data_IF_850309445261
#
_entry.id   IF_850309445261
#
_cell.length_a   1.000
_cell.length_b   1.000
_cell.length_c   1.000
_cell.angle_alpha   90.00
_cell.angle_beta   90.00
_cell.angle_gamma   90.00
#
_symmetry.space_group_name_H-M   'P 1'
#
loop_
_entity.id
_entity.type
_entity.pdbx_description
1 polymer ?
#
# COMPACT_ATOMS: atom_id res chain seq x y z
N UNK A 1 45.32 46.22 -8.02
CA UNK A 1 44.82 45.49 -8.51
C UNK A 1 44.88 44.25 -7.78
N UNK A 2 43.61 43.68 -7.06
CA UNK A 2 43.01 42.47 -6.61
C UNK A 2 41.95 42.75 -6.88
N UNK A 3 40.84 42.17 -7.78
CA UNK A 3 39.43 42.45 -7.79
C UNK A 3 38.95 41.32 -6.59
N UNK A 4 38.31 41.26 -5.72
CA UNK A 4 37.36 40.24 -5.25
C UNK A 4 35.80 40.11 -5.75
N UNK A 5 35.89 39.15 -6.50
CA UNK A 5 34.42 38.91 -6.89
C UNK A 5 33.63 38.14 -5.66
N UNK A 6 32.59 39.37 -5.39
CA UNK A 6 31.44 39.06 -4.53
C UNK A 6 30.73 38.06 -5.81
N UNK A 7 30.12 36.91 -5.06
CA UNK A 7 29.01 35.73 -5.75
C UNK A 7 27.87 36.65 -4.98
N UNK A 8 26.92 36.84 -5.57
CA UNK A 8 25.74 37.04 -5.39
C UNK A 8 24.92 35.67 -5.40
N UNK A 9 24.58 35.22 -3.77
CA UNK A 9 23.37 34.52 -3.95
C UNK A 9 22.46 34.91 -4.26
N UNK A 10 21.79 34.58 -5.61
CA UNK A 10 20.32 34.50 -6.17
C UNK A 10 19.16 33.57 -5.18
N UNK A 11 18.53 34.90 -4.53
CA UNK A 11 17.37 34.53 -3.95
C UNK A 11 16.51 33.25 -5.20
N UNK A 12 16.21 32.32 -5.08
CA UNK A 12 15.81 31.46 -5.91
C UNK A 12 14.23 31.05 -5.02
N UNK A 13 13.04 31.69 -5.61
CA UNK A 13 12.08 31.64 -5.43
C UNK A 13 11.59 30.65 -4.71
N UNK A 14 11.17 30.24 -3.94
CA UNK A 14 10.21 28.92 -2.90
C UNK A 14 8.46 29.11 -4.18
N UNK A 15 8.76 28.56 -5.30
CA UNK A 15 7.52 27.78 -6.26
C UNK A 15 7.03 27.13 -5.01
N UNK A 16 5.71 28.15 -4.14
CA UNK A 16 4.71 27.20 -4.11
C UNK A 16 4.20 25.99 -5.38
N UNK A 17 4.90 25.08 -4.92
CA UNK A 17 3.75 24.00 -5.70
C UNK A 17 3.03 23.72 -4.88
N UNK A 18 1.58 24.39 -5.50
CA UNK A 18 -0.07 24.40 -4.81
C UNK A 18 0.27 22.75 -5.37
N UNK A 19 0.03 21.93 -4.41
CA UNK A 19 -0.52 20.94 -3.84
C UNK A 19 -2.13 20.76 -4.84
N UNK A 20 -2.47 20.56 -6.06
CA UNK A 20 -3.55 20.66 -6.54
C UNK A 20 -4.45 19.60 -5.69
N UNK A 21 -5.49 19.63 -5.01
CA UNK A 21 -5.82 18.66 -3.72
C UNK A 21 -6.63 17.77 -5.27
N UNK A 22 -5.80 16.46 -5.70
CA UNK A 22 -6.76 15.72 -6.23
C UNK A 22 -7.16 14.70 -5.19
N UNK A 23 -8.31 15.06 -4.60
CA UNK A 23 -9.49 14.34 -3.56
C UNK A 23 -9.62 13.39 -4.75
N UNK A 24 -9.36 11.89 -4.10
CA UNK A 24 -9.39 10.50 -4.81
C UNK A 24 -10.98 10.33 -4.86
N UNK A 25 -11.75 11.10 -6.12
CA UNK A 25 -13.07 10.42 -5.66
C UNK A 25 -13.97 9.42 -6.00
N UNK A 26 -13.48 8.02 -5.80
CA UNK A 26 -13.44 6.88 -6.01
C UNK A 26 -14.26 5.71 -5.08
N UNK A 27 -14.08 5.82 -4.01
CA UNK A 27 -14.63 4.94 -3.19
C UNK A 27 -16.25 4.63 -2.29
N UNK A 28 -17.05 6.12 -2.31
CA UNK A 28 -18.51 6.04 -2.38
C UNK A 28 -19.04 5.19 -2.90
N UNK A 29 -19.09 4.90 -3.99
CA UNK A 29 -19.63 3.74 -5.01
C UNK A 29 -19.88 2.56 -4.34
N UNK A 30 -18.43 1.96 -4.09
CA UNK A 30 -17.93 0.56 -4.16
C UNK A 30 -18.59 0.27 -2.25
N UNK A 31 -18.02 1.44 -1.45
CA UNK A 31 -18.78 1.21 -0.30
C UNK A 31 -20.24 0.69 0.08
N UNK A 32 -21.00 1.79 -0.86
CA UNK A 32 -22.58 1.54 -0.92
C UNK A 32 -23.15 0.26 -1.95
N UNK A 33 -22.45 -0.15 -2.66
CA UNK A 33 -22.80 -1.99 -3.28
C UNK A 33 -22.95 -3.02 -1.87
N UNK A 34 -22.01 -2.53 -0.77
CA UNK A 34 -21.59 -3.66 -0.18
C UNK A 34 -22.44 -4.03 0.48
N UNK A 35 -23.68 -3.41 1.35
CA UNK A 35 -25.24 -3.62 1.65
C UNK A 35 -25.55 -4.89 1.82
N UNK A 36 -25.43 -5.38 0.58
CA UNK A 36 -26.84 -6.64 0.04
C UNK A 36 -25.68 -7.81 -0.01
N UNK A 37 -24.63 -7.97 -0.09
CA UNK A 37 -24.42 -9.50 -0.20
C UNK A 37 -23.48 -10.35 0.67
N UNK A 38 -23.79 -10.90 1.79
CA UNK A 38 -23.52 -12.36 1.93
C UNK A 38 -23.95 -12.48 3.46
N UNK A 39 -24.74 -13.59 3.62
CA UNK A 39 -25.77 -14.60 4.38
C UNK A 39 -24.28 -15.23 6.10
N UNK A 40 -23.12 -15.61 5.31
CA UNK A 40 -21.95 -16.30 6.60
C UNK A 40 -21.57 -15.09 7.05
N UNK A 41 -20.63 -15.39 7.79
CA UNK A 41 -20.00 -15.04 9.19
C UNK A 41 -18.58 -13.80 8.28
N UNK A 42 -17.92 -14.17 7.68
CA UNK A 42 -17.18 -13.70 6.93
C UNK A 42 -17.62 -12.31 6.14
N UNK A 43 -18.49 -12.38 4.84
CA UNK A 43 -18.85 -11.50 4.83
C UNK A 43 -19.47 -10.30 5.08
N UNK A 44 -20.60 -10.80 6.27
CA UNK A 44 -20.93 -9.93 7.56
C UNK A 44 -19.63 -8.96 8.16
N UNK A 45 -18.79 -9.62 8.62
CA UNK A 45 -17.53 -9.14 9.62
C UNK A 45 -16.86 -7.88 8.07
N UNK A 46 -16.58 -8.60 6.89
CA UNK A 46 -16.28 -7.90 5.91
C UNK A 46 -16.93 -6.28 5.84
N UNK A 47 -18.56 -6.37 5.28
CA UNK A 47 -19.41 -5.39 5.40
C UNK A 47 -19.04 -4.24 6.69
N UNK A 48 -19.02 -4.65 7.52
CA UNK A 48 -18.76 -4.04 8.97
C UNK A 48 -17.62 -3.10 8.96
N UNK A 49 -16.29 -3.71 8.75
CA UNK A 49 -15.28 -3.43 8.81
C UNK A 49 -15.28 -2.15 8.00
N UNK A 50 -15.93 -2.37 6.57
CA UNK A 50 -15.64 -1.27 5.39
C UNK A 50 -16.24 -0.27 5.90
N UNK A 51 -17.77 -0.19 6.42
CA UNK A 51 -18.50 0.56 6.78
C UNK A 51 -17.32 1.34 8.04
N UNK A 52 -16.96 0.62 9.02
CA UNK A 52 -16.20 1.34 10.01
C UNK A 52 -15.04 2.35 9.22
N UNK A 53 -13.92 1.55 8.17
CA UNK A 53 -13.41 2.25 7.50
C UNK A 53 -13.98 3.45 6.77
N UNK A 54 -15.37 3.38 6.18
CA UNK A 54 -15.98 4.86 5.38
C UNK A 54 -16.09 5.85 6.73
N UNK A 55 -16.51 5.40 7.53
CA UNK A 55 -16.80 6.19 8.77
C UNK A 55 -15.63 7.55 8.78
N UNK A 56 -14.82 6.73 9.25
CA UNK A 56 -13.15 7.71 10.03
C UNK A 56 -12.65 7.61 8.62
N UNK A 57 -13.03 7.70 7.36
CA UNK A 57 -12.17 8.39 6.37
C UNK A 57 -13.32 9.79 6.20
N UNK A 58 -14.34 9.89 6.26
CA UNK A 58 -15.32 10.90 6.17
C UNK A 58 -15.12 11.85 7.12
N UNK A 59 -14.49 11.51 8.70
CA UNK A 59 -14.40 12.09 9.60
C UNK A 59 -12.88 12.90 9.48
N UNK A 60 -12.35 11.71 9.08
CA UNK A 60 -10.83 12.41 8.59
C UNK A 60 -10.39 13.42 7.73
N UNK A 61 -11.54 13.20 6.57
CA UNK A 61 -11.61 14.13 5.25
C UNK A 61 -11.98 15.17 5.93
N UNK A 62 -13.17 15.59 6.60
CA UNK A 62 -13.36 16.77 7.36
C UNK A 62 -12.50 17.26 8.23
N UNK A 63 -11.65 16.37 9.17
CA UNK A 63 -10.49 16.92 9.53
C UNK A 63 -9.61 17.45 8.71
N UNK A 64 -8.95 17.00 7.56
CA UNK A 64 -8.27 17.41 6.67
C UNK A 64 -8.27 18.43 5.97
N UNK A 65 -9.96 18.96 5.40
CA UNK A 65 -10.01 19.80 4.97
C UNK A 65 -10.04 21.64 6.11
N UNK A 66 -9.72 21.05 6.67
CA UNK A 66 -9.89 22.32 8.24
C UNK A 66 -8.10 22.23 8.69
N UNK A 67 -7.34 21.78 7.91
CA UNK A 67 -5.93 21.81 8.42
C UNK A 67 -5.81 21.41 9.04
N UNK A 68 -6.25 20.52 9.94
CA UNK A 68 -6.16 19.72 11.10
C UNK A 68 -6.01 17.91 10.71
N UNK A 69 -4.22 18.43 10.74
CA UNK A 69 -3.62 16.82 10.07
C UNK A 69 -3.62 15.69 11.31
N UNK A 70 -3.67 16.55 12.78
CA UNK A 70 -3.36 15.30 13.59
C UNK A 70 -4.48 14.62 13.67
N UNK A 71 -6.03 15.57 14.05
CA UNK A 71 -6.99 14.89 13.92
C UNK A 71 -7.63 14.06 12.91
N UNK A 72 -7.13 14.44 11.44
CA UNK A 72 -7.38 13.58 10.33
C UNK A 72 -6.46 11.98 10.63
N UNK A 73 -4.93 12.53 11.04
CA UNK A 73 -4.38 11.16 11.17
C UNK A 73 -4.97 10.28 12.39
N UNK A 74 -5.61 10.70 13.67
CA UNK A 74 -6.23 9.86 14.80
C UNK A 74 -7.39 9.32 14.08
N UNK A 75 -8.16 9.84 13.30
CA UNK A 75 -9.26 9.14 12.79
C UNK A 75 -9.15 8.00 12.07
N UNK A 76 -8.21 8.15 11.15
CA UNK A 76 -7.34 7.03 10.16
C UNK A 76 -7.33 5.77 11.01
N UNK A 77 -6.03 6.20 11.59
CA UNK A 77 -5.19 5.12 12.61
C UNK A 77 -6.58 4.48 13.65
N UNK A 78 -7.25 5.24 14.12
CA UNK A 78 -8.41 4.39 14.86
C UNK A 78 -9.38 3.34 14.48
N UNK A 79 -10.07 4.30 12.69
CA UNK A 79 -10.61 3.66 12.06
C UNK A 79 -10.01 1.83 11.87
N UNK A 80 -8.88 1.79 11.32
CA UNK A 80 -8.02 0.97 11.04
C UNK A 80 -7.87 -0.92 12.68
N UNK A 81 -7.82 0.21 13.41
CA UNK A 81 -8.20 -0.51 14.75
C UNK A 81 -9.26 -1.14 15.15
N UNK A 82 -10.20 -0.10 14.89
CA UNK A 82 -11.62 -0.51 14.96
C UNK A 82 -12.46 -1.12 14.33
N UNK A 83 -11.90 -1.44 12.82
CA UNK A 83 -12.13 -2.27 11.90
C UNK A 83 -11.67 -4.08 12.38
N UNK A 84 -10.32 -4.22 12.99
CA UNK A 84 -10.05 -4.95 13.08
C UNK A 84 -10.81 -5.64 14.40
N UNK A 85 -11.18 -4.67 14.93
CA UNK A 85 -11.88 -5.17 16.66
C UNK A 85 -13.37 -6.73 15.89
N UNK A 86 -12.90 -7.31 16.62
CA UNK A 86 -14.05 -8.44 16.39
C UNK A 86 -13.92 -9.97 15.44
N UNK A 87 -12.65 -9.18 14.58
CA UNK A 87 -12.14 -10.34 13.93
C UNK A 87 -11.24 -12.21 14.49
N UNK A 88 -11.93 -12.88 14.65
CA UNK A 88 -11.90 -13.93 15.28
C UNK A 88 -11.64 -15.52 14.27
N UNK A 89 -11.01 -14.82 13.24
CA UNK A 89 -10.51 -15.75 11.53
C UNK A 89 -8.92 -16.27 12.55
N UNK A 90 -9.59 -17.35 13.33
CA UNK A 90 -7.61 -18.08 13.74
C UNK A 90 -6.50 -18.57 12.48
N UNK A 91 -7.12 -18.77 11.26
CA UNK A 91 -5.81 -19.64 10.32
C UNK A 91 -6.39 -19.58 8.61
N UNK A 92 -7.67 -18.74 8.28
CA UNK A 92 -7.46 -18.24 7.15
C UNK A 92 -8.93 -17.70 6.99
N UNK A 93 -8.64 -16.37 7.70
CA UNK A 93 -9.37 -15.14 7.37
C UNK A 93 -9.85 -14.33 6.09
N UNK A 94 -10.08 -13.26 5.68
CA UNK A 94 -10.58 -13.06 4.19
C UNK A 94 -8.98 -12.24 4.16
N UNK A 95 -8.60 -11.72 2.80
CA UNK A 95 -7.59 -11.14 2.53
C UNK A 95 -7.73 -9.49 2.89
N UNK A 96 -9.02 -9.05 3.14
CA UNK A 96 -9.58 -7.75 3.42
C UNK A 96 -8.98 -7.93 5.70
N UNK A 97 -9.15 -8.86 5.97
CA UNK A 97 -8.81 -8.87 7.19
C UNK A 97 -6.92 -9.01 7.34
N UNK A 98 -6.65 -9.81 6.34
CA UNK A 98 -5.34 -9.61 6.82
C UNK A 98 -4.74 -8.36 6.06
N UNK A 99 -5.11 -7.55 4.86
CA UNK A 99 -4.43 -6.29 4.62
C UNK A 99 -5.32 -4.99 5.49
N UNK A 100 -6.04 -5.28 6.37
CA UNK A 100 -6.36 -4.10 7.48
C UNK A 100 -5.57 -4.50 8.53
N UNK A 101 -5.25 -5.74 9.00
CA UNK A 101 -3.79 -6.00 9.93
C UNK A 101 -2.63 -5.71 9.52
N UNK A 102 -2.29 -5.71 8.32
CA UNK A 102 -0.93 -5.09 8.19
C UNK A 102 -1.22 -3.40 7.83
N UNK A 103 -2.08 -2.76 7.46
CA UNK A 103 -2.53 -1.56 7.53
C UNK A 103 -2.34 -1.10 8.33
N UNK A 104 -2.52 -1.71 9.86
CA UNK A 104 -2.37 -1.02 11.14
C UNK A 104 -0.53 -0.78 11.61
N UNK A 105 0.01 -1.99 11.34
CA UNK A 105 1.26 -2.57 11.49
C UNK A 105 2.21 -0.89 10.35
N UNK A 106 1.77 -1.42 8.79
CA UNK A 106 2.49 -0.03 8.11
C UNK A 106 2.23 1.34 8.73
N UNK A 107 0.57 1.72 9.26
CA UNK A 107 0.75 3.10 9.98
C UNK A 107 1.66 3.42 10.75
N UNK A 108 1.52 2.71 11.42
CA UNK A 108 2.20 2.36 13.09
C UNK A 108 3.87 2.81 12.60
N UNK A 109 4.87 2.04 11.98
CA UNK A 109 5.78 2.42 11.61
C UNK A 109 6.12 3.44 10.39
N UNK A 110 5.21 3.62 9.70
CA UNK A 110 5.57 5.17 9.08
C UNK A 110 5.34 6.30 9.62
N UNK A 111 4.08 6.18 10.97
CA UNK A 111 3.94 7.69 11.75
C UNK A 111 5.17 7.41 12.93
N UNK A 112 5.62 6.20 13.23
CA UNK A 112 6.95 6.39 13.97
C UNK A 112 7.91 6.80 13.49
N UNK A 113 8.33 6.71 12.19
CA UNK A 113 9.56 7.22 11.34
C UNK A 113 9.85 8.59 10.93
N UNK A 114 8.29 8.68 10.99
CA UNK A 114 7.52 10.41 10.42
C UNK A 114 7.89 11.52 11.50
N UNK A 115 8.31 11.02 12.64
CA UNK A 115 8.14 11.72 13.89
C UNK A 115 6.66 12.68 14.24
N UNK A 116 6.14 12.77 15.37
CA UNK A 116 5.28 13.63 15.57
C UNK A 116 5.00 15.42 14.94
N UNK A 117 5.43 15.17 13.86
CA UNK A 117 5.35 16.70 13.55
C UNK A 117 4.67 16.54 12.32
N UNK A 118 4.23 18.32 11.87
CA UNK A 118 2.87 18.18 11.12
C UNK A 118 3.27 17.74 9.35
N UNK A 119 4.59 17.67 9.07
CA UNK A 119 4.57 17.31 8.04
C UNK A 119 4.48 15.26 7.50
N UNK A 120 4.92 14.94 8.96
CA UNK A 120 4.99 13.93 9.01
C UNK A 120 3.67 12.75 9.43
N UNK A 121 2.21 13.74 9.77
CA UNK A 121 1.25 13.69 9.79
C UNK A 121 0.75 13.48 8.53
N UNK A 122 0.98 14.73 7.54
CA UNK A 122 0.78 15.09 6.12
C UNK A 122 0.72 13.52 5.38
N UNK A 123 2.20 12.71 5.76
CA UNK A 123 2.77 11.88 5.08
C UNK A 123 1.61 10.66 5.44
N UNK A 124 1.68 10.35 6.76
CA UNK A 124 0.79 9.69 7.17
C UNK A 124 -0.62 9.22 6.71
N UNK A 125 -1.29 10.87 6.49
CA UNK A 125 -2.78 10.65 6.15
C UNK A 125 -2.90 10.54 4.43
N UNK A 126 -2.02 11.28 4.10
CA UNK A 126 -2.13 11.05 2.35
C UNK A 126 -1.90 8.92 2.03
N UNK A 127 -1.24 8.41 2.86
CA UNK A 127 -0.64 7.26 2.96
C UNK A 127 -2.16 6.01 2.94
N UNK A 128 -2.75 6.80 4.25
CA UNK A 128 -3.97 6.30 5.11
C UNK A 128 -4.97 6.20 4.11
N UNK A 129 -5.58 7.39 3.24
CA UNK A 129 -6.30 7.59 2.30
C UNK A 129 -5.95 6.71 1.25
N UNK A 130 -5.05 6.28 0.22
CA UNK A 130 -4.95 5.60 -0.47
C UNK A 130 -5.07 4.12 -0.32
N UNK A 131 -4.55 3.42 1.50
CA UNK A 131 -4.77 2.25 2.17
C UNK A 131 -6.41 2.01 2.10
N UNK A 132 -6.80 2.70 2.70
CA UNK A 132 -8.24 2.44 2.58
C UNK A 132 -9.08 2.19 1.28
N UNK A 133 -8.83 2.77 0.55
CA UNK A 133 -9.06 2.61 -1.12
C UNK A 133 -8.49 0.98 -1.41
N UNK A 134 -7.79 1.02 -1.55
CA UNK A 134 -6.58 -0.66 -1.44
C UNK A 134 -7.18 -1.33 -0.38
N UNK A 135 -8.14 -1.35 0.89
CA UNK A 135 -8.44 -2.43 1.61
C UNK A 135 -10.02 -2.65 0.73
N UNK A 136 -10.34 -1.65 0.47
CA UNK A 136 -11.97 -1.42 0.03
C UNK A 136 -12.07 -2.60 -1.59
N UNK A 137 -10.86 -2.33 -2.33
CA UNK A 137 -10.70 -2.91 -3.72
C UNK A 137 -10.29 -4.42 -3.25
N UNK A 138 -9.58 -4.86 -2.23
CA UNK A 138 -9.43 -6.18 -1.81
C UNK A 138 -11.10 -6.84 -1.55
N UNK A 139 -11.38 -6.18 -0.75
CA UNK A 139 -12.76 -6.80 -0.64
C UNK A 139 -13.75 -6.63 -1.46
N UNK A 140 -13.86 -5.70 -2.40
CA UNK A 140 -14.72 -5.76 -4.00
C UNK A 140 -14.17 -6.83 -4.67
N UNK A 141 -12.62 -7.26 -5.63
CA UNK A 141 -12.14 -7.85 -6.01
C UNK A 141 -12.28 -9.68 -5.84
N UNK A 142 -11.34 -9.70 -4.55
CA UNK A 142 -11.30 -10.96 -4.37
C UNK A 142 -11.98 -11.60 -3.38
N UNK A 143 -12.19 -11.07 -2.16
CA UNK A 143 -13.16 -11.64 -1.09
C UNK A 143 -14.70 -11.51 -1.55
N UNK A 144 -15.86 -10.83 -1.47
CA UNK A 144 -17.16 -10.82 -2.34
C UNK A 144 -17.16 -11.75 -3.29
N UNK A 145 -16.53 -11.38 -4.52
CA UNK A 145 -16.28 -12.95 -5.28
C UNK A 145 -16.51 -14.06 -5.22
N UNK A 146 -15.20 -14.46 -3.82
CA UNK A 146 -15.25 -15.73 -3.82
C UNK A 146 -14.88 -16.29 -2.57
N UNK A 147 -16.13 -15.37 -1.52
CA UNK A 147 -16.80 -15.88 -0.46
C UNK A 147 -18.35 -16.68 -0.70
N UNK A 148 -18.46 -16.81 -1.65
CA UNK A 148 -19.81 -17.23 -1.79
C UNK A 148 -19.35 -18.57 -2.19
N UNK A 149 -19.47 -19.89 -0.94
CA UNK A 149 -19.04 -20.99 -0.36
C UNK A 149 -19.73 -22.28 -2.20
N UNK A 150 -18.26 -22.74 -2.17
CA UNK A 150 -18.23 -23.42 -3.32
C UNK A 150 -18.69 -25.03 -3.58
N UNK A 151 -19.62 -24.96 -2.36
CA UNK A 151 -20.48 -26.19 -1.79
C UNK A 151 -21.71 -26.53 -3.32
N UNK A 152 -21.87 -25.33 -3.73
CA UNK A 152 -23.00 -25.63 -4.93
C UNK A 152 -22.66 -26.03 -6.50
N UNK A 153 -21.22 -25.24 -6.98
CA UNK A 153 -20.43 -25.39 -8.07
C UNK A 153 -20.52 -26.92 -8.94
N UNK A 154 -21.03 -27.30 -9.63
CA UNK A 154 -20.73 -28.36 -10.44
C UNK A 154 -20.19 -27.84 -12.23
N UNK A 155 -19.01 -27.58 -11.98
CA UNK A 155 -17.92 -27.07 -13.13
C UNK A 155 -17.43 -26.04 -12.85
N UNK A 156 -16.90 -25.21 -12.00
CA UNK A 156 -16.29 -24.16 -11.66
C UNK A 156 -15.18 -24.45 -12.03
N UNK A 157 -14.02 -25.56 -12.76
CA UNK A 157 -13.22 -25.81 -12.53
C UNK A 157 -11.69 -25.63 -13.03
N UNK A 158 -11.68 -24.51 -13.89
CA UNK A 158 -10.13 -24.09 -14.05
C UNK A 158 -10.43 -22.39 -14.65
N UNK A 159 -11.05 -21.63 -15.36
CA UNK A 159 -11.42 -20.73 -15.72
C UNK A 159 -11.24 -19.66 -14.67
N UNK A 160 -12.29 -19.75 -13.46
CA UNK A 160 -12.30 -19.28 -12.10
C UNK A 160 -11.33 -18.97 -11.53
N UNK A 161 -10.27 -20.46 -11.59
CA UNK A 161 -9.10 -20.53 -10.65
C UNK A 161 -8.24 -19.33 -11.39
N UNK A 162 -8.03 -19.35 -12.81
CA UNK A 162 -6.89 -17.97 -13.70
C UNK A 162 -7.75 -17.14 -13.77
N UNK A 163 -9.08 -16.72 -13.43
CA UNK A 163 -9.11 -15.43 -12.75
C UNK A 163 -8.82 -14.91 -11.37
N UNK A 164 -9.08 -16.03 -10.41
CA UNK A 164 -8.46 -15.80 -9.09
C UNK A 164 -7.03 -15.58 -9.03
N UNK A 165 -5.73 -16.06 -9.49
CA UNK A 165 -4.78 -15.99 -9.32
C UNK A 165 -4.36 -14.84 -9.92
N UNK A 166 -5.21 -14.26 -11.54
CA UNK A 166 -4.18 -12.94 -12.25
C UNK A 166 -4.95 -11.61 -10.74
N UNK A 167 -6.00 -11.91 -10.10
CA UNK A 167 -6.68 -10.90 -9.07
C UNK A 167 -5.23 -10.85 -8.16
N UNK A 168 -5.28 -12.04 -7.34
CA UNK A 168 -4.32 -12.65 -6.53
C UNK A 168 -3.12 -12.15 -6.96
N UNK A 169 -2.40 -11.97 -7.74
CA UNK A 169 -0.70 -11.35 -7.86
C UNK A 169 -1.24 -9.87 -8.02
N UNK A 170 -2.43 -9.52 -8.70
CA UNK A 170 -2.65 -7.94 -8.59
C UNK A 170 -2.64 -7.63 -7.22
N UNK A 171 -3.24 -8.15 -6.56
CA UNK A 171 -3.48 -7.70 -4.86
C UNK A 171 -1.73 -7.53 -4.41
N UNK A 172 -1.20 -9.00 -4.59
CA UNK A 172 0.32 -9.03 -4.26
C UNK A 172 1.51 -8.06 -4.75
N UNK A 173 0.96 -7.45 -5.68
CA UNK A 173 2.07 -6.06 -6.78
C UNK A 173 1.16 -5.19 -6.04
N UNK A 174 -0.07 -4.95 -5.91
CA UNK A 174 -0.35 -3.72 -5.15
C UNK A 174 -0.04 -3.00 -3.89
N UNK A 175 -0.14 -4.07 -3.40
CA UNK A 175 0.32 -4.16 -1.61
C UNK A 175 2.01 -3.29 -1.56
N UNK A 176 2.69 -3.39 -2.73
CA UNK A 176 4.10 -2.87 -3.07
C UNK A 176 4.00 -1.87 -3.41
N UNK A 177 2.77 -1.87 -4.83
CA UNK A 177 2.89 -0.51 -5.37
C UNK A 177 2.69 0.91 -4.72
N UNK A 178 1.50 0.17 -4.02
CA UNK A 178 0.36 1.42 -3.04
C UNK A 178 1.76 2.50 -2.14
N UNK A 179 2.86 1.38 -1.66
CA UNK A 179 3.72 1.78 -0.79
C UNK A 179 4.65 3.07 -2.05
N UNK A 180 5.33 2.20 -3.06
CA UNK A 180 5.72 3.13 -4.00
C UNK A 180 5.53 4.37 -4.01
N UNK A 181 4.33 4.35 -4.35
CA UNK A 181 3.15 5.42 -5.16
C UNK A 181 3.10 5.93 -3.91
N UNK A 182 2.50 6.10 -2.90
CA UNK A 182 2.69 7.15 -2.04
C UNK A 182 3.16 7.72 -0.89
N UNK A 183 4.60 7.51 -1.28
CA UNK A 183 5.75 7.55 0.22
C UNK A 183 6.63 8.00 -1.33
N UNK A 184 7.08 8.20 -2.74
CA UNK A 184 7.66 8.73 -3.15
C UNK A 184 7.07 9.80 -4.27
N UNK A 185 8.08 10.40 -4.83
CA UNK A 185 7.62 11.43 -6.06
C UNK A 185 8.61 11.47 -6.96
N UNK A 186 8.47 11.06 -8.34
CA UNK A 186 9.61 11.18 -9.50
C UNK A 186 9.43 12.59 -10.34
N UNK A 187 10.89 13.08 -10.15
CA UNK A 187 11.24 14.28 -11.06
C UNK A 187 10.90 14.51 -12.39
N UNK A 188 10.51 13.08 -13.41
CA UNK A 188 10.19 12.95 -14.69
C UNK A 188 10.00 11.88 -14.96
N UNK A 189 9.66 11.13 -16.27
CA UNK A 189 9.96 9.23 -16.60
C UNK A 189 10.24 8.80 -15.92
N UNK A 190 9.55 7.97 -14.95
CA UNK A 190 9.91 6.60 -14.28
C UNK A 190 11.12 5.63 -15.04
N UNK A 191 11.71 5.85 -15.89
CA UNK A 191 12.79 5.48 -16.62
C UNK A 191 14.03 6.14 -16.70
N UNK A 192 13.59 7.63 -16.50
CA UNK A 192 14.71 8.46 -16.47
C UNK A 192 14.99 9.63 -15.11
N UNK A 193 13.37 10.01 -14.49
CA UNK A 193 13.71 10.95 -13.24
C UNK A 193 14.36 10.60 -12.15
N UNK A 194 14.90 11.10 -11.30
CA UNK A 194 15.13 10.39 -9.80
C UNK A 194 13.72 10.84 -9.07
N UNK A 195 14.37 9.74 -8.01
CA UNK A 195 13.07 9.62 -6.87
C UNK A 195 13.31 10.00 -5.61
N UNK A 196 12.63 10.66 -5.16
CA UNK A 196 12.72 10.90 -3.73
C UNK A 196 11.31 10.59 -2.87
N UNK A 197 11.92 10.77 -1.55
CA UNK A 197 10.72 10.08 -0.77
C UNK A 197 9.79 11.49 -0.43
N UNK A 198 8.34 10.87 -0.46
CA UNK A 198 7.72 11.98 0.19
C UNK A 198 7.43 11.71 2.09
N UNK A 199 7.76 12.79 2.48
CA UNK A 199 8.40 12.74 3.94
C UNK A 199 9.76 12.15 4.16
N UNK A 200 10.20 11.28 5.62
CA UNK A 200 11.39 10.41 6.17
C UNK A 200 11.56 9.66 5.14
N UNK A 201 13.04 9.88 4.53
CA UNK A 201 13.19 8.19 3.36
C UNK A 201 13.08 7.20 4.60
N UNK A 202 13.25 6.63 5.71
CA UNK A 202 12.97 5.55 6.43
C UNK A 202 11.51 5.41 6.57
N UNK A 203 10.79 5.90 6.23
CA UNK A 203 9.29 5.17 5.96
C UNK A 203 8.96 4.87 5.09
N UNK A 204 9.12 5.19 3.64
CA UNK A 204 9.48 4.64 2.86
C UNK A 204 10.41 3.22 2.75
N UNK A 205 11.36 3.36 3.33
CA UNK A 205 12.12 1.74 3.44
C UNK A 205 11.84 1.05 4.07
N UNK A 206 11.43 1.44 5.49
CA UNK A 206 10.67 -0.02 6.13
C UNK A 206 9.27 -0.18 5.68
N UNK A 207 8.36 0.99 5.05
CA UNK A 207 7.16 -0.06 4.49
C UNK A 207 7.51 -0.67 3.27
N UNK A 208 8.53 -0.06 2.69
CA UNK A 208 8.92 -1.12 1.41
C UNK A 208 8.88 -2.75 1.71
N UNK A 209 10.08 -2.33 2.66
CA UNK A 209 10.36 -3.66 3.43
C UNK A 209 9.47 -4.87 4.06
N UNK A 210 8.25 -4.30 4.67
CA UNK A 210 7.49 -4.99 5.36
C UNK A 210 6.07 -5.19 4.35
N UNK A 211 5.76 -4.03 3.32
CA UNK A 211 5.43 -4.53 2.53
C UNK A 211 5.93 -5.80 1.09
N UNK A 212 7.12 -6.09 0.95
CA UNK A 212 7.98 -6.59 0.20
C UNK A 212 7.84 -8.11 1.12
N UNK A 213 8.23 -8.51 2.32
CA UNK A 213 7.60 -9.32 3.05
C UNK A 213 6.44 -9.64 3.27
N UNK A 214 5.34 -8.94 3.26
CA UNK A 214 3.62 -9.71 2.40
C UNK A 214 3.67 -10.06 1.43
N UNK A 215 4.22 -9.26 0.29
CA UNK A 215 4.01 -9.80 -1.09
C UNK A 215 4.18 -11.06 -1.35
N UNK A 216 5.88 -11.54 -0.69
CA UNK A 216 6.37 -12.93 -0.66
C UNK A 216 5.89 -13.71 0.31
N UNK A 217 5.33 -13.67 1.22
CA UNK A 217 4.94 -14.26 2.31
C UNK A 217 2.98 -14.78 1.41
N UNK A 218 2.58 -14.15 1.03
CA UNK A 218 1.17 -14.27 0.10
C UNK A 218 1.53 -14.82 -1.13
N UNK A 219 2.72 -14.70 -2.17
CA UNK A 219 3.14 -16.01 -2.73
C UNK A 219 3.37 -17.44 -2.38
N UNK A 220 3.95 -17.36 -1.13
CA UNK A 220 4.48 -18.39 -0.73
C UNK A 220 3.04 -19.25 -0.33
N UNK A 221 2.43 -19.02 0.44
CA UNK A 221 0.89 -19.12 0.88
C UNK A 221 0.32 -19.67 -0.15
N UNK A 222 0.48 -19.09 -1.70
CA UNK A 222 -0.37 -19.47 -2.35
C UNK A 222 -0.23 -21.08 -2.63
N UNK A 223 -1.49 -20.92 -3.74
CA UNK A 223 -1.44 -22.66 -4.44
C UNK A 223 -0.77 -22.57 -5.43
N UNK A 224 -0.01 -21.54 -6.02
CA UNK A 224 1.01 -21.44 -7.15
C UNK A 224 2.37 -21.02 -6.77
N UNK A 225 2.67 -20.96 -5.52
CA UNK A 225 4.28 -20.75 -4.95
C UNK A 225 5.43 -21.32 -5.88
N UNK A 226 5.10 -22.52 -6.47
CA UNK A 226 6.20 -23.57 -7.12
C UNK A 226 6.34 -22.60 -8.28
N UNK A 227 5.12 -21.99 -9.49
CA UNK A 227 5.50 -21.01 -10.53
C UNK A 227 6.02 -19.85 -9.66
N UNK A 228 5.82 -19.03 -8.93
CA UNK A 228 6.44 -17.75 -8.51
C UNK A 228 7.67 -17.86 -7.55
N UNK A 229 8.64 -18.74 -7.68
CA UNK A 229 9.99 -19.27 -6.42
C UNK A 229 10.25 -18.26 -6.66
N UNK A 230 10.95 -17.74 -8.22
CA UNK A 230 12.06 -16.59 -8.38
C UNK A 230 11.74 -15.09 -7.62
N UNK A 231 10.12 -14.95 -7.84
CA UNK A 231 9.80 -13.49 -7.25
C UNK A 231 9.28 -13.95 -5.77
N UNK A 232 9.26 -14.92 -5.55
CA UNK A 232 9.25 -15.07 -3.97
C UNK A 232 10.88 -15.01 -3.41
N UNK A 233 11.50 -15.24 -4.22
CA UNK A 233 13.04 -15.22 -3.61
C UNK A 233 13.51 -13.64 -3.54
N UNK A 234 13.19 -12.89 -5.12
CA UNK A 234 13.63 -11.31 -4.89
C UNK A 234 12.65 -10.51 -4.01
N UNK A 235 11.62 -10.80 -3.62
CA UNK A 235 11.14 -9.98 -2.55
C UNK A 235 11.65 -10.21 -0.70
N UNK A 236 11.90 -11.46 -0.95
CA UNK A 236 12.73 -11.63 0.52
C UNK A 236 14.28 -10.60 0.56
N UNK A 237 15.02 -11.17 -1.06
CA UNK A 237 16.39 -10.71 -1.03
C UNK A 237 15.95 -8.81 -1.19
N UNK A 238 15.16 -8.32 -1.24
CA UNK A 238 14.89 -6.69 -1.22
C UNK A 238 14.01 -6.21 0.14
N UNK A 239 13.27 -7.06 0.95
CA UNK A 239 13.39 -7.06 1.75
C UNK A 239 14.39 -7.06 3.24
N UNK A 240 15.43 -8.15 2.68
CA UNK A 240 16.49 -8.68 3.74
C UNK A 240 17.45 -7.14 3.55
N UNK A 241 17.74 -6.86 2.21
CA UNK A 241 18.72 -5.86 1.85
C UNK A 241 18.19 -4.31 2.78
N UNK A 242 16.77 -4.29 2.40
CA UNK A 242 16.29 -3.03 3.53
C UNK A 242 16.19 -3.50 4.61
N UNK A 243 16.31 -4.13 5.52
CA UNK A 243 16.26 -4.41 6.86
C UNK A 243 17.79 -4.73 7.04
N UNK A 244 18.77 -4.47 6.37
CA UNK A 244 20.10 -4.41 6.60
C UNK A 244 20.82 -3.05 6.91
N UNK A 245 19.99 -1.84 6.24
CA UNK A 245 20.07 -0.48 6.28
C UNK A 245 21.46 -0.39 5.39
N UNK A 246 22.23 -1.40 4.83
CA UNK A 246 23.26 -0.98 4.11
C UNK A 246 23.04 0.08 3.18
N UNK A 247 23.14 0.90 3.21
CA UNK A 247 23.00 2.26 2.84
C UNK A 247 23.84 3.36 2.59
N UNK A 248 24.94 4.23 2.10
CA UNK A 248 25.66 4.95 2.93
C UNK A 248 25.47 6.08 2.42
N UNK A 249 23.99 6.47 1.66
CA UNK A 249 23.29 7.70 1.40
C UNK A 249 21.67 7.27 1.01
N UNK A 250 21.07 8.07 1.58
CA UNK A 250 19.71 8.37 1.93
C UNK A 250 19.06 7.91 0.20
N UNK A 251 19.23 9.10 -0.26
CA UNK A 251 18.87 9.45 -1.64
C UNK A 251 19.03 8.18 -2.76
N UNK A 252 20.04 7.84 -2.50
CA UNK A 252 20.77 6.61 -3.29
C UNK A 252 19.99 4.99 -2.97
N UNK A 253 19.35 5.54 -1.46
CA UNK A 253 19.05 4.25 -0.81
C UNK A 253 17.38 3.93 -1.63
N UNK A 254 16.70 5.17 -1.49
CA UNK A 254 15.25 4.96 -1.55
C UNK A 254 15.53 4.85 -3.75
N UNK A 255 16.19 5.64 -4.53
CA UNK A 255 15.96 5.12 -5.16
C UNK A 255 16.71 3.78 -6.02
N UNK A 256 17.71 3.36 -5.61
CA UNK A 256 17.97 2.36 -5.58
C UNK A 256 16.58 0.94 -5.38
N UNK A 257 16.20 0.50 -4.00
CA UNK A 257 14.93 0.02 -3.67
C UNK A 257 13.83 0.09 -4.12
N UNK A 258 13.43 2.07 -4.70
CA UNK A 258 12.25 1.64 -5.71
C UNK A 258 12.53 0.79 -6.69
N UNK A 259 13.54 1.17 -7.92
CA UNK A 259 14.00 0.53 -9.20
C UNK A 259 14.11 -0.74 -8.61
N UNK A 260 14.84 -1.92 -7.60
CA UNK A 260 14.32 -2.80 -7.51
C UNK A 260 12.89 -3.91 -7.25
N UNK A 261 12.17 -2.52 -6.75
CA UNK A 261 10.93 -3.09 -5.74
C UNK A 261 9.83 -3.07 -7.81
N UNK A 262 10.19 -1.98 -8.39
CA UNK A 262 9.32 -2.08 -9.79
C UNK A 262 9.77 -3.31 -10.50
N UNK A 263 11.36 -3.63 -11.04
CA UNK A 263 11.77 -4.08 -11.79
C UNK A 263 11.29 -6.19 -11.11
N UNK A 264 11.15 -5.73 -9.77
CA UNK A 264 10.53 -7.69 -9.80
C UNK A 264 8.94 -7.17 -9.21
N UNK A 265 8.04 -6.12 -9.83
CA UNK A 265 6.44 -6.06 -9.84
C UNK A 265 6.08 -6.50 -11.33
N UNK A 266 7.67 -5.78 -12.27
CA UNK A 266 7.04 -6.21 -13.86
C UNK A 266 7.56 -7.51 -13.86
N UNK A 267 8.06 -8.56 -12.99
CA UNK A 267 8.59 -9.84 -13.30
C UNK A 267 7.14 -10.90 -12.71
N UNK A 268 6.32 -10.59 -11.66
CA UNK A 268 5.22 -10.81 -10.93
C UNK A 268 3.72 -11.40 -12.39
N UNK A 269 4.33 -11.80 -13.19
CA UNK A 269 3.32 -12.58 -14.25
C UNK A 269 2.91 -13.66 -14.83
N UNK A 270 1.64 -14.52 -14.61
CA UNK A 270 1.18 -15.79 -14.85
C UNK A 270 2.51 -16.63 -16.34
N UNK A 271 2.98 -17.11 -15.74
CA UNK A 271 3.49 -17.74 -17.19
C UNK A 271 5.54 -17.48 -16.90
N UNK A 272 5.76 -16.02 -16.80
CA UNK A 272 6.84 -16.09 -16.03
C UNK A 272 7.49 -16.91 -15.00
N UNK A 273 7.81 -17.83 -15.35
CA UNK A 273 8.44 -18.59 -14.23
C UNK A 273 9.92 -18.13 -14.06
N UNK A 274 11.00 -18.57 -13.23
CA UNK A 274 12.04 -18.21 -13.66
C UNK A 274 12.66 -18.22 -14.88
N UNK A 275 12.63 -17.57 -15.54
CA UNK A 275 13.35 -16.93 -16.78
C UNK A 275 14.79 -16.76 -16.55
N UNK A 276 15.85 -17.34 -17.14
CA UNK A 276 17.07 -17.67 -17.25
C UNK A 276 17.36 -16.09 -17.08
N UNK A 277 18.31 -15.62 -16.03
CA UNK A 277 18.89 -14.15 -16.21
C UNK A 277 20.51 -14.73 -17.18
#
# INVERSE_FOLDING_TARGET
>A
MKNVKTRNWMKLGISALALAAVTPTFAQGIINKVNDRGTNASSRWCTDALRTLDLARRDADVAYYRGDLMTAKGHLMNGLERSQAGNNFRNAGPLTARAIARGIVLAREIDAATQAELNGARTTVYFLFRYYDFVAIVADRLDYPFYIPFTNCRGCRLAEEAIFEHRFLDYTKEQVQLVMDSLTESTGDLRRGAVFPIGAPEAFLHALELSSTYASQDLRESLWASRYACQIDSLNQLASRLASGAYLDEVDAVNSAYLMARDILEEIQPGKGCGRR
#
